data_IF_241947228360
#
_entry.id   IF_241947228360
#
_cell.length_a   1.000
_cell.length_b   1.000
_cell.length_c   1.000
_cell.angle_alpha   90.00
_cell.angle_beta   90.00
_cell.angle_gamma   90.00
#
_symmetry.space_group_name_H-M   'P 1'
#
loop_
_entity.id
_entity.type
_entity.pdbx_description
1 polymer ?
#
# COMPACT_ATOMS: atom_id res chain seq x y z
N UNK A 1 -22.22 2.30 6.40
CA UNK A 1 -22.49 3.45 5.34
C UNK A 1 -22.25 3.98 4.58
N UNK A 2 -21.13 4.66 4.23
CA UNK A 2 -20.57 5.47 3.44
C UNK A 2 -20.00 5.21 1.70
N UNK A 3 -20.42 4.40 1.66
CA UNK A 3 -20.22 3.84 -0.01
C UNK A 3 -21.91 3.93 -0.62
N UNK A 4 -23.13 3.92 0.18
CA UNK A 4 -24.24 3.24 0.28
C UNK A 4 -24.76 5.36 -0.26
N UNK A 5 -24.25 6.16 0.81
CA UNK A 5 -24.25 7.73 0.99
C UNK A 5 -23.81 7.96 -0.66
N UNK A 6 -22.86 7.65 -1.16
CA UNK A 6 -21.92 8.10 -2.07
C UNK A 6 -22.74 7.42 -3.61
N UNK A 7 -23.65 6.24 -3.50
CA UNK A 7 -24.08 5.59 -4.50
C UNK A 7 -25.24 6.41 -4.44
N UNK A 8 -26.12 7.04 -3.22
CA UNK A 8 -27.51 7.73 -3.54
C UNK A 8 -27.07 8.79 -4.58
N UNK A 9 -26.22 9.90 -3.93
CA UNK A 9 -25.68 10.91 -4.01
C UNK A 9 -25.81 10.91 -5.98
N UNK A 10 -24.62 10.13 -6.10
CA UNK A 10 -24.41 10.16 -7.53
C UNK A 10 -25.14 9.12 -8.33
N UNK A 11 -26.08 8.87 -7.91
CA UNK A 11 -27.47 7.77 -8.95
C UNK A 11 -26.59 6.49 -9.55
N UNK A 12 -25.66 6.05 -8.49
CA UNK A 12 -25.16 4.41 -9.16
C UNK A 12 -25.68 3.43 -8.81
N UNK A 13 -26.09 2.55 -9.41
CA UNK A 13 -26.92 0.74 -9.21
C UNK A 13 -26.09 0.08 -8.78
N UNK A 14 -24.65 0.18 -9.09
CA UNK A 14 -23.95 -0.87 -9.36
C UNK A 14 -23.83 -1.80 -8.03
N UNK A 15 -22.67 -2.88 -7.80
CA UNK A 15 -22.16 -3.31 -6.46
C UNK A 15 -21.78 -2.25 -5.70
N UNK A 16 -21.94 -2.54 -4.55
CA UNK A 16 -22.04 -1.61 -3.08
C UNK A 16 -21.83 -2.09 -2.09
N UNK A 17 -20.92 -1.95 -1.40
CA UNK A 17 -20.30 -2.62 -0.27
C UNK A 17 -19.17 -2.11 0.70
N UNK A 18 -18.79 -2.58 2.15
CA UNK A 18 -17.62 -2.03 2.50
C UNK A 18 -16.79 -3.48 3.30
N UNK A 19 -15.40 -3.10 2.91
CA UNK A 19 -14.67 -4.25 3.18
C UNK A 19 -13.79 -3.82 4.32
N UNK A 20 -13.43 -5.09 5.39
CA UNK A 20 -12.93 -4.37 6.11
C UNK A 20 -11.60 -5.78 6.50
N UNK A 21 -10.16 -5.48 6.22
CA UNK A 21 -9.41 -6.69 6.42
C UNK A 21 -8.28 -5.47 6.90
N UNK A 22 -8.34 -4.64 8.30
CA UNK A 22 -7.20 -4.00 8.74
C UNK A 22 -6.91 -2.88 8.00
N UNK A 23 -5.35 -2.69 8.00
CA UNK A 23 -4.62 -2.14 6.78
C UNK A 23 -4.70 -2.54 5.64
N UNK A 24 -4.81 -3.60 5.02
CA UNK A 24 -5.37 -3.76 4.11
C UNK A 24 -6.92 -3.88 3.21
N UNK A 25 -7.35 -2.95 3.91
CA UNK A 25 -8.72 -3.06 3.61
C UNK A 25 -8.77 -2.32 2.11
N UNK A 26 -8.07 -1.05 1.94
CA UNK A 26 -8.18 -0.05 0.41
C UNK A 26 -7.53 -1.14 -0.58
N UNK A 27 -6.60 -2.22 -0.55
CA UNK A 27 -5.81 -2.95 -1.70
C UNK A 27 -7.16 -4.18 -1.79
N UNK A 28 -7.76 -4.55 -0.85
CA UNK A 28 -8.93 -5.54 -0.90
C UNK A 28 -10.36 -4.32 -1.76
N UNK A 29 -10.83 -3.23 -1.50
CA UNK A 29 -11.66 -2.29 -2.18
C UNK A 29 -11.38 -2.39 -3.64
N UNK A 30 -10.12 -2.05 -3.95
CA UNK A 30 -9.37 -1.86 -5.46
C UNK A 30 -9.49 -3.27 -5.71
N UNK A 31 -9.27 -4.07 -5.77
CA UNK A 31 -8.89 -5.83 -6.18
C UNK A 31 -9.95 -6.24 -6.57
N UNK A 32 -10.90 -6.13 -5.46
CA UNK A 32 -12.46 -6.59 -5.78
C UNK A 32 -13.24 -5.56 -6.85
N UNK A 33 -13.31 -4.13 -6.97
CA UNK A 33 -13.79 -3.71 -8.08
C UNK A 33 -13.39 -3.58 -9.31
N UNK A 34 -11.88 -4.07 -9.23
CA UNK A 34 -11.19 -4.49 -10.66
C UNK A 34 -12.11 -5.49 -11.44
N UNK A 35 -12.43 -6.69 -9.76
CA UNK A 35 -12.45 -8.41 -10.39
C UNK A 35 -14.42 -8.41 -10.90
N UNK A 36 -14.72 -6.83 -10.14
CA UNK A 36 -16.35 -6.52 -10.75
C UNK A 36 -16.21 -6.16 -12.07
N UNK A 37 -15.47 -5.62 -12.48
CA UNK A 37 -15.54 -4.81 -13.95
C UNK A 37 -15.03 -5.97 -14.82
N UNK A 38 -13.85 -6.80 -14.44
CA UNK A 38 -12.88 -7.88 -15.36
C UNK A 38 -14.34 -8.93 -15.38
N UNK A 39 -15.09 -9.20 -14.49
CA UNK A 39 -16.38 -9.88 -14.86
C UNK A 39 -17.86 -9.56 -15.27
N UNK A 40 -17.55 -8.40 -15.91
CA UNK A 40 -18.68 -7.76 -16.79
C UNK A 40 -20.10 -7.58 -15.84
N UNK A 41 -19.41 -7.07 -14.32
CA UNK A 41 -20.90 -6.86 -13.59
C UNK A 41 -21.04 -5.13 -13.41
N UNK A 42 -19.73 -4.55 -13.66
CA UNK A 42 -19.63 -2.93 -13.79
C UNK A 42 -18.81 -2.28 -14.70
N UNK A 43 -19.15 -1.42 -15.62
CA UNK A 43 -18.21 -1.02 -16.49
C UNK A 43 -17.11 0.24 -15.33
N UNK A 44 -17.96 1.08 -14.19
CA UNK A 44 -17.12 1.51 -13.77
C UNK A 44 -17.11 1.36 -12.40
N UNK A 45 -15.97 1.35 -11.49
CA UNK A 45 -16.31 1.03 -9.82
C UNK A 45 -15.49 2.54 -9.07
N UNK A 46 -15.96 3.27 -7.81
CA UNK A 46 -15.08 4.06 -7.25
C UNK A 46 -14.99 3.06 -6.39
N UNK A 47 -13.39 3.30 -5.62
CA UNK A 47 -13.14 2.01 -5.12
C UNK A 47 -11.65 2.93 -3.86
N UNK A 48 -11.42 2.54 -2.83
CA UNK A 48 -10.48 2.93 -1.85
C UNK A 48 -10.86 2.92 -0.61
N UNK A 49 -10.50 3.66 0.41
CA UNK A 49 -10.99 3.62 1.77
C UNK A 49 -10.76 5.08 2.32
N UNK A 50 -11.26 5.46 3.81
CA UNK A 50 -11.40 6.95 4.41
C UNK A 50 -10.99 5.84 6.03
N UNK A 51 -10.24 6.74 6.87
CA UNK A 51 -9.93 6.08 8.17
C UNK A 51 -9.47 7.55 8.86
N UNK A 52 -10.71 7.72 10.07
CA UNK A 52 -9.91 8.60 10.62
C UNK A 52 -10.36 8.07 12.20
N UNK A 53 -9.15 7.37 12.65
CA UNK A 53 -9.12 6.47 13.95
C UNK A 53 -8.27 7.18 14.89
N UNK A 54 -7.82 8.27 14.94
CA UNK A 54 -7.51 9.33 15.84
C UNK A 54 -8.53 9.84 16.88
N UNK A 55 -8.83 9.09 17.93
CA UNK A 55 -9.62 8.59 19.01
C UNK A 55 -9.24 8.21 20.17
N UNK A 56 -9.34 8.05 21.17
CA UNK A 56 -8.83 7.72 22.50
C UNK A 56 -9.13 6.14 22.52
N UNK A 57 -10.12 5.58 22.33
CA UNK A 57 -10.30 4.32 22.56
C UNK A 57 -9.54 3.42 21.30
N UNK A 58 -8.92 4.36 20.29
CA UNK A 58 -8.15 3.83 18.90
C UNK A 58 -7.13 3.87 19.30
N UNK A 59 -6.53 4.60 20.07
CA UNK A 59 -5.51 4.67 20.34
C UNK A 59 -4.41 3.68 21.09
N UNK A 60 -5.91 3.82 22.72
CA UNK A 60 -5.35 3.27 23.70
C UNK A 60 -5.10 1.69 23.00
N UNK A 61 -6.13 1.23 22.22
CA UNK A 61 -6.14 -0.46 21.75
C UNK A 61 -4.19 -0.35 21.31
N UNK A 62 -3.97 0.71 20.13
CA UNK A 62 -2.85 0.24 19.78
C UNK A 62 -1.76 0.16 20.76
N UNK A 63 -1.67 1.24 21.62
CA UNK A 63 -0.49 1.43 23.33
C UNK A 63 -1.00 0.33 23.58
N UNK A 64 -2.12 -0.28 23.72
CA UNK A 64 -1.89 -2.13 24.79
C UNK A 64 -1.39 -3.36 23.72
N UNK A 65 -1.21 -2.77 22.55
CA UNK A 65 -1.16 -3.88 21.51
C UNK A 65 1.03 -3.51 21.64
N UNK A 66 1.28 -2.67 21.74
CA UNK A 66 2.62 -1.94 21.84
C UNK A 66 2.84 -1.96 20.31
N UNK A 67 2.05 -0.91 19.28
CA UNK A 67 2.51 -1.09 17.98
C UNK A 67 2.76 0.24 17.34
N UNK A 68 2.93 1.09 18.62
CA UNK A 68 2.86 2.44 18.60
C UNK A 68 4.34 2.96 18.41
N UNK A 69 5.18 3.68 17.69
CA UNK A 69 6.23 4.42 18.39
C UNK A 69 5.84 4.96 19.96
N UNK A 70 7.50 5.10 20.18
CA UNK A 70 6.76 5.63 21.88
C UNK A 70 8.05 7.10 21.87
N UNK A 71 8.33 7.44 20.37
CA UNK A 71 9.22 8.48 20.23
C UNK A 71 8.21 9.90 20.65
N UNK A 72 7.73 9.92 21.63
CA UNK A 72 7.18 11.21 21.62
C UNK A 72 8.24 12.76 21.90
N UNK A 73 9.19 12.19 21.95
CA UNK A 73 10.13 13.77 22.18
C UNK A 73 10.70 13.89 20.77
N UNK A 74 9.94 13.18 19.88
CA UNK A 74 10.82 13.96 18.50
C UNK A 74 9.27 13.47 17.94
N UNK A 75 8.40 13.57 17.86
CA UNK A 75 7.64 13.09 16.99
C UNK A 75 7.43 13.27 15.63
N UNK A 76 7.90 14.21 15.13
CA UNK A 76 8.52 14.25 13.54
C UNK A 76 9.22 13.38 12.68
N UNK A 77 10.23 12.77 13.66
CA UNK A 77 11.32 11.99 13.54
C UNK A 77 10.65 10.02 13.72
N UNK A 78 9.16 10.18 14.42
CA UNK A 78 8.86 8.37 14.85
C UNK A 78 8.64 7.58 13.39
N UNK A 79 7.85 8.21 12.30
CA UNK A 79 7.58 7.26 11.31
C UNK A 79 9.05 7.35 10.67
N UNK A 80 10.12 6.00 10.79
CA UNK A 80 10.89 5.74 10.21
C UNK A 80 11.58 4.22 10.00
N UNK A 81 10.64 3.64 8.28
CA UNK A 81 10.65 2.38 7.88
C UNK A 81 12.14 2.40 7.89
N UNK A 82 12.17 1.51 8.30
CA UNK A 82 13.64 0.52 7.70
C UNK A 82 15.05 1.20 8.19
N UNK A 83 14.98 1.74 9.58
CA UNK A 83 15.55 2.47 10.21
C UNK A 83 15.86 1.71 11.59
N UNK A 84 16.98 1.15 12.03
CA UNK A 84 17.73 0.84 13.12
C UNK A 84 16.86 0.82 14.30
N UNK A 85 16.42 2.01 14.32
CA UNK A 85 15.99 2.72 15.66
C UNK A 85 14.44 2.86 15.26
N UNK A 86 13.82 2.40 14.65
CA UNK A 86 12.05 2.56 14.50
C UNK A 86 11.29 1.31 15.36
N UNK A 87 10.34 1.77 16.47
CA UNK A 87 9.86 1.02 17.55
C UNK A 87 8.57 1.08 17.35
N UNK A 88 8.13 1.23 16.59
CA UNK A 88 6.46 0.85 16.01
C UNK A 88 5.86 2.14 14.62
N UNK A 89 4.69 2.43 14.36
CA UNK A 89 3.76 3.04 13.37
C UNK A 89 3.71 4.60 14.27
N UNK A 90 2.94 5.46 13.49
CA UNK A 90 2.99 6.47 13.92
C UNK A 90 1.16 6.49 13.05
N UNK A 91 0.67 6.38 13.94
CA UNK A 91 -1.53 6.74 13.54
C UNK A 91 -1.41 7.92 12.55
N UNK A 92 -1.63 7.80 11.19
CA UNK A 92 -2.32 8.96 10.65
C UNK A 92 -4.02 8.84 9.76
N UNK A 93 -4.07 9.52 9.59
CA UNK A 93 -5.74 9.58 9.22
C UNK A 93 -5.83 10.18 7.84
N UNK A 94 -7.04 9.93 7.07
CA UNK A 94 -7.04 10.35 5.94
C UNK A 94 -8.01 9.50 4.66
N UNK A 95 -8.41 9.75 3.54
CA UNK A 95 -9.08 9.02 2.42
C UNK A 95 -8.41 9.33 0.90
N UNK A 96 -8.66 7.74 0.31
CA UNK A 96 -7.61 7.68 -0.81
C UNK A 96 -8.93 7.46 -1.74
N UNK A 97 -9.55 7.22 -2.83
CA UNK A 97 -10.15 6.92 -3.95
C UNK A 97 -9.65 6.64 -5.53
N UNK A 98 -10.25 5.59 -6.25
CA UNK A 98 -9.64 5.89 -7.59
C UNK A 98 -10.87 5.48 -8.00
N UNK A 99 -11.11 5.70 -9.31
CA UNK A 99 -12.44 5.68 -10.24
C UNK A 99 -11.60 4.80 -11.37
N UNK A 100 -12.05 3.16 -11.04
CA UNK A 100 -11.70 2.62 -12.09
C UNK A 100 -12.59 2.20 -13.29
N UNK A 101 -12.15 2.01 -14.07
CA UNK A 101 -13.15 1.40 -15.87
C UNK A 101 -12.85 0.51 -16.98
N UNK A 102 -13.34 -0.33 -17.48
CA UNK A 102 -12.87 -0.61 -18.34
C UNK A 102 -12.34 -0.18 -19.22
N UNK A 103 -11.70 -0.51 -19.86
CA UNK A 103 -10.12 0.08 -20.46
C UNK A 103 -11.03 0.60 -22.00
N UNK A 104 -11.70 -0.17 -22.59
CA UNK A 104 -12.52 0.08 -23.71
C UNK A 104 -13.61 0.98 -23.78
N UNK A 105 -14.25 1.34 -22.56
CA UNK A 105 -15.48 1.69 -22.02
C UNK A 105 -14.56 3.14 -21.92
N UNK A 106 -13.54 3.62 -21.12
CA UNK A 106 -12.94 4.86 -20.93
C UNK A 106 -12.48 5.14 -22.23
N UNK A 107 -11.97 4.13 -23.44
CA UNK A 107 -11.45 5.12 -24.93
C UNK A 107 -12.60 5.39 -25.55
N UNK A 108 -13.65 4.52 -25.70
CA UNK A 108 -15.00 5.23 -26.47
C UNK A 108 -15.59 6.66 -26.35
N UNK A 109 -15.61 6.60 -24.73
CA UNK A 109 -15.60 7.80 -24.33
C UNK A 109 -14.73 9.28 -24.35
N UNK A 110 -13.99 9.05 -24.41
CA UNK A 110 -12.45 9.79 -24.21
C UNK A 110 -12.00 10.02 -23.13
N UNK A 111 -11.93 9.23 -22.26
CA UNK A 111 -11.70 9.04 -20.78
C UNK A 111 -10.40 9.61 -20.70
N UNK A 112 -9.74 11.01 -19.92
CA UNK A 112 -8.31 10.63 -19.77
C UNK A 112 -7.70 9.55 -18.71
N UNK A 113 -7.45 8.47 -19.37
CA UNK A 113 -6.33 7.04 -18.47
C UNK A 113 -4.58 7.37 -18.09
N UNK A 114 -5.18 7.44 -16.61
CA UNK A 114 -3.87 7.70 -15.65
C UNK A 114 -3.05 6.53 -15.53
N UNK A 115 -3.30 5.44 -15.54
CA UNK A 115 -2.75 4.44 -15.13
C UNK A 115 -3.51 3.04 -15.42
N UNK A 116 -2.85 1.61 -16.16
CA UNK A 116 -3.88 0.69 -15.81
C UNK A 116 -3.46 -0.49 -14.96
N UNK A 117 -4.78 -0.81 -14.13
CA UNK A 117 -4.62 -1.79 -13.32
C UNK A 117 -3.98 -2.90 -13.95
N UNK A 118 -2.99 -3.57 -14.06
CA UNK A 118 -2.87 -4.69 -14.40
C UNK A 118 -3.15 -6.16 -13.53
N UNK A 119 -3.17 -5.82 -12.34
CA UNK A 119 -3.03 -6.87 -11.25
C UNK A 119 -3.15 -7.10 -9.81
N UNK A 120 -3.58 -7.76 -9.41
CA UNK A 120 -3.40 -8.06 -7.50
C UNK A 120 -3.56 -8.87 -6.89
N UNK A 121 -3.09 -9.26 -5.48
CA UNK A 121 -3.30 -10.65 -4.96
C UNK A 121 -3.58 -9.94 -3.46
N UNK A 122 -4.46 -11.31 -2.64
CA UNK A 122 -4.37 -11.38 -1.00
C UNK A 122 -4.25 -12.88 -0.94
N UNK A 123 -3.36 -12.59 -0.15
CA UNK A 123 -3.06 -14.10 0.81
C UNK A 123 -3.38 -13.12 2.44
N UNK A 124 -3.20 -14.98 3.02
CA UNK A 124 -3.61 -14.41 4.61
C UNK A 124 -2.63 -15.08 5.33
N UNK A 125 -1.40 -14.63 6.31
CA UNK A 125 -0.30 -15.46 6.67
C UNK A 125 -1.01 -16.54 7.95
N UNK A 126 -1.91 -17.00 7.90
CA UNK A 126 -2.13 -17.73 9.31
C UNK A 126 -1.72 -18.05 10.35
N UNK A 127 -0.51 -16.98 10.73
CA UNK A 127 0.66 -17.39 11.73
C UNK A 127 0.33 -16.88 13.25
N UNK A 128 0.17 -15.31 12.89
CA UNK A 128 0.25 -14.68 14.20
C UNK A 128 -0.51 -13.25 13.79
N UNK A 129 -1.35 -12.74 15.35
CA UNK A 129 -2.31 -11.54 15.20
C UNK A 129 -1.65 -10.45 14.89
N UNK A 130 -0.48 -10.31 15.07
CA UNK A 130 0.38 -8.74 14.55
C UNK A 130 1.65 -9.34 13.89
N UNK A 131 2.25 -10.37 13.81
CA UNK A 131 3.72 -10.56 13.38
C UNK A 131 3.77 -11.33 12.40
N UNK A 132 4.40 -11.07 11.44
CA UNK A 132 4.19 -11.76 10.27
C UNK A 132 4.63 -13.04 10.47
N UNK A 133 4.64 -13.77 9.24
CA UNK A 133 5.21 -15.10 9.24
C UNK A 133 6.71 -15.26 9.60
N UNK A 134 7.73 -15.93 9.98
CA UNK A 134 9.00 -15.44 9.91
C UNK A 134 9.68 -15.75 9.28
N UNK A 135 9.20 -16.91 8.14
CA UNK A 135 10.31 -16.66 6.83
C UNK A 135 9.50 -15.87 5.98
N UNK A 136 8.74 -14.95 6.24
CA UNK A 136 7.55 -14.01 5.12
C UNK A 136 6.98 -14.40 3.84
N UNK A 137 6.97 -15.59 3.92
CA UNK A 137 5.99 -16.79 3.22
C UNK A 137 4.95 -16.18 2.19
N UNK A 138 4.13 -15.41 3.23
CA UNK A 138 2.55 -15.07 2.90
C UNK A 138 2.62 -13.45 2.39
N UNK A 139 4.08 -12.86 2.23
CA UNK A 139 4.48 -11.68 1.01
C UNK A 139 4.86 -12.04 -0.10
N UNK A 140 6.01 -12.63 0.07
CA UNK A 140 6.17 -13.50 -1.10
C UNK A 140 4.89 -14.30 -1.91
N UNK A 141 4.48 -15.13 -0.80
CA UNK A 141 2.90 -15.97 -1.75
C UNK A 141 2.07 -14.75 -2.38
N UNK A 142 1.94 -13.73 -1.89
CA UNK A 142 0.84 -12.26 -2.38
C UNK A 142 1.55 -12.24 -3.80
N UNK A 143 3.09 -11.50 -3.29
CA UNK A 143 3.38 -10.95 -4.77
C UNK A 143 3.81 -11.64 -5.83
N UNK A 144 3.70 -12.76 -5.64
CA UNK A 144 4.39 -13.95 -6.76
C UNK A 144 2.73 -13.98 -7.76
N UNK A 145 1.42 -14.30 -6.64
CA UNK A 145 0.52 -14.34 -7.41
C UNK A 145 -0.22 -12.99 -7.99
N UNK A 146 0.31 -11.89 -7.57
CA UNK A 146 -0.04 -10.37 -8.15
C UNK A 146 0.60 -10.57 -9.58
N UNK A 147 1.78 -10.81 -9.47
CA UNK A 147 2.54 -11.14 -10.66
C UNK A 147 1.90 -12.29 -11.70
N UNK A 148 1.87 -13.25 -11.21
CA UNK A 148 1.16 -14.14 -11.78
C UNK A 148 -0.06 -14.05 -12.67
N UNK A 149 -0.68 -13.33 -11.78
CA UNK A 149 -2.33 -12.44 -11.88
C UNK A 149 -2.16 -11.36 -13.12
N UNK A 150 -1.56 -10.84 -13.06
CA UNK A 150 -0.93 -9.41 -13.80
C UNK A 150 -0.84 -9.43 -15.07
N UNK A 151 0.34 -10.53 -15.60
CA UNK A 151 1.25 -10.93 -16.40
C UNK A 151 2.38 -10.08 -16.42
N UNK A 152 2.66 -9.19 -16.10
CA UNK A 152 3.99 -8.60 -15.15
C UNK A 152 5.34 -8.73 -14.89
N UNK A 153 5.93 -8.59 -15.99
CA UNK A 153 7.59 -9.69 -15.56
C UNK A 153 7.81 -8.91 -14.47
N UNK A 154 8.54 -9.83 -13.37
CA UNK A 154 8.96 -8.84 -12.43
C UNK A 154 10.17 -8.29 -12.45
N UNK A 155 10.93 -8.36 -13.86
CA UNK A 155 11.83 -7.14 -13.62
C UNK A 155 11.34 -5.70 -14.25
N UNK A 156 10.09 -5.37 -14.86
CA UNK A 156 9.42 -4.74 -15.43
C UNK A 156 8.91 -3.78 -13.90
N UNK A 157 8.35 -4.21 -12.89
CA UNK A 157 8.38 -4.05 -11.51
C UNK A 157 9.54 -3.31 -10.97
N UNK A 158 9.47 -1.98 -11.59
CA UNK A 158 10.75 -0.90 -11.23
C UNK A 158 10.15 0.33 -10.21
N UNK A 159 9.40 -0.14 -9.21
CA UNK A 159 8.95 1.02 -8.15
C UNK A 159 7.90 0.04 -7.37
N UNK A 160 7.96 0.51 -6.07
CA UNK A 160 7.54 -0.22 -5.21
C UNK A 160 7.15 0.52 -4.35
N UNK A 161 6.15 0.86 -3.87
CA UNK A 161 5.39 1.39 -2.33
C UNK A 161 4.99 0.72 -1.27
N UNK A 162 5.77 0.27 -0.72
CA UNK A 162 5.90 -1.37 0.50
C UNK A 162 4.98 -0.36 1.57
N UNK A 163 4.52 -1.48 2.37
CA UNK A 163 3.69 -1.06 3.90
C UNK A 163 4.81 -0.85 4.43
N UNK A 164 5.74 -1.00 5.04
CA UNK A 164 6.64 -0.60 5.89
C UNK A 164 6.26 0.10 6.78
N UNK A 165 6.01 -0.12 8.01
CA UNK A 165 5.09 0.92 9.21
C UNK A 165 5.88 1.45 9.90
N UNK A 166 6.94 1.19 9.91
CA UNK A 166 8.67 1.58 11.35
C UNK A 166 8.39 0.22 12.43
N UNK A 167 7.93 -0.91 12.30
CA UNK A 167 7.69 -2.42 12.96
C UNK A 167 8.78 -2.85 13.07
N UNK A 168 9.49 -3.39 13.99
CA UNK A 168 10.82 -4.05 13.81
C UNK A 168 10.92 -5.11 12.90
N UNK A 169 9.75 -6.33 13.25
CA UNK A 169 9.59 -7.12 12.72
C UNK A 169 8.84 -6.96 11.29
N UNK A 170 7.92 -6.57 10.77
CA UNK A 170 7.03 -6.36 9.82
C UNK A 170 8.22 -5.61 8.46
N UNK A 171 8.87 -4.47 8.87
CA UNK A 171 10.14 -3.44 7.80
C UNK A 171 10.69 -4.66 7.26
N UNK A 172 11.13 -5.39 8.39
CA UNK A 172 12.39 -6.43 7.87
C UNK A 172 11.93 -7.38 7.05
N UNK A 173 10.38 -7.90 7.03
CA UNK A 173 10.02 -9.10 6.76
C UNK A 173 9.62 -8.50 5.64
N UNK A 174 9.07 -7.83 5.32
CA UNK A 174 8.70 -7.02 4.08
C UNK A 174 9.50 -7.04 2.72
N UNK A 175 10.59 -6.23 3.47
CA UNK A 175 12.01 -6.12 3.05
C UNK A 175 12.59 -7.39 1.76
N UNK A 176 12.95 -8.34 2.99
CA UNK A 176 13.21 -9.86 2.75
C UNK A 176 12.22 -10.63 1.74
N UNK A 177 10.96 -10.11 1.49
CA UNK A 177 10.35 -10.45 0.81
C UNK A 177 10.14 -10.21 -0.75
N UNK A 178 11.02 -8.91 -0.43
CA UNK A 178 10.81 -7.74 -1.82
C UNK A 178 11.90 -8.07 -2.45
N UNK A 179 12.88 -8.27 -1.43
CA UNK A 179 14.74 -9.02 -2.01
C UNK A 179 14.28 -10.52 -2.71
N UNK A 180 14.00 -11.23 -2.00
CA UNK A 180 13.39 -12.35 -2.85
C UNK A 180 12.91 -12.86 -4.01
N UNK A 181 11.91 -11.35 -4.24
CA UNK A 181 10.91 -11.82 -5.55
C UNK A 181 11.68 -11.16 -6.49
N UNK A 182 12.36 -9.32 -5.87
CA UNK A 182 12.85 -8.42 -7.14
C UNK A 182 14.60 -8.21 -7.55
N UNK A 183 15.03 -8.65 -6.14
CA UNK A 183 16.48 -8.13 -5.71
C UNK A 183 17.29 -8.23 -6.66
N UNK A 184 17.42 -8.82 -8.02
CA UNK A 184 18.49 -8.75 -9.26
C UNK A 184 18.09 -7.64 -10.18
N UNK A 185 16.66 -6.80 -9.94
CA UNK A 185 16.30 -5.58 -10.87
C UNK A 185 17.40 -4.40 -10.12
N UNK A 186 18.08 -3.64 -10.95
CA UNK A 186 19.25 -2.50 -10.80
C UNK A 186 18.00 -1.24 -10.51
N UNK A 187 16.78 -1.57 -11.23
CA UNK A 187 15.90 -0.10 -11.52
C UNK A 187 15.10 0.00 -10.03
N UNK A 188 15.11 -1.27 -9.04
CA UNK A 188 14.00 -1.15 -8.44
C UNK A 188 14.19 0.28 -7.40
N UNK A 189 13.06 0.73 -7.04
CA UNK A 189 13.18 1.58 -5.92
C UNK A 189 11.92 1.42 -5.11
N UNK A 190 12.12 1.02 -4.23
CA UNK A 190 11.18 1.27 -2.75
C UNK A 190 11.16 2.29 -2.02
N UNK A 191 9.77 2.58 -1.90
CA UNK A 191 9.68 3.83 -0.24
C UNK A 191 7.93 3.61 0.28
N UNK A 192 7.84 4.33 1.48
CA UNK A 192 6.95 4.03 1.84
C UNK A 192 6.56 5.32 2.55
N UNK A 193 4.81 5.76 1.74
CA UNK A 193 4.70 7.03 2.32
C UNK A 193 4.01 7.38 3.94
N UNK A 194 4.04 6.30 4.50
CA UNK A 194 4.22 6.23 5.87
C UNK A 194 4.93 6.95 6.57
N UNK A 195 6.32 7.28 5.96
CA UNK A 195 7.65 8.09 6.63
C UNK A 195 6.92 9.46 6.44
N UNK A 196 6.03 10.19 5.51
CA UNK A 196 5.89 11.38 5.45
C UNK A 196 4.21 11.77 6.24
N UNK A 197 3.17 10.67 6.03
CA UNK A 197 1.88 10.89 6.59
C UNK A 197 1.64 10.00 7.67
N UNK A 198 2.48 8.94 8.50
CA UNK A 198 2.22 8.28 9.39
C UNK A 198 1.14 7.13 8.34
N UNK A 199 0.61 6.35 9.58
CA UNK A 199 -0.08 4.88 8.99
C UNK A 199 -1.41 5.00 8.99
N UNK A 200 -2.14 5.71 7.49
CA UNK A 200 -3.58 5.74 7.36
C UNK A 200 -4.57 4.52 7.76
N UNK A 201 -4.16 3.82 8.26
CA UNK A 201 -4.96 2.27 8.92
C UNK A 201 -5.89 1.93 7.30
N UNK A 202 -6.76 1.68 7.23
CA UNK A 202 -7.70 1.70 6.46
C UNK A 202 -7.22 2.11 5.18
N UNK A 203 -7.46 3.33 5.16
CA UNK A 203 -7.35 4.16 4.05
C UNK A 203 -5.76 4.01 3.49
N UNK A 204 -4.75 3.28 4.14
CA UNK A 204 -3.31 3.47 3.62
C UNK A 204 -3.46 3.46 2.24
N UNK A 205 -4.07 1.80 1.82
CA UNK A 205 -3.48 1.16 0.23
C UNK A 205 -4.44 2.11 -0.67
N UNK A 206 -5.10 3.39 -0.11
CA UNK A 206 -5.50 3.79 -1.66
C UNK A 206 -4.97 4.80 -1.81
N UNK A 207 -4.37 5.47 -0.50
CA UNK A 207 -3.36 6.85 -0.61
C UNK A 207 -2.12 6.58 -1.36
N UNK A 208 -1.75 5.50 -1.39
CA UNK A 208 -0.29 4.44 -1.74
C UNK A 208 -0.62 4.00 -2.96
N UNK A 209 -2.00 3.44 -3.58
CA UNK A 209 -2.08 3.28 -5.22
C UNK A 209 -2.36 4.90 -5.69
N UNK A 210 -3.04 5.79 -4.90
CA UNK A 210 -2.34 7.49 -5.67
C UNK A 210 -1.12 7.43 -6.03
N UNK A 211 -0.51 7.79 -4.63
CA UNK A 211 0.76 8.02 -4.95
C UNK A 211 1.89 7.07 -5.94
N UNK A 212 1.41 5.70 -5.81
CA UNK A 212 1.95 5.00 -7.09
C UNK A 212 1.47 5.39 -8.70
N UNK A 213 -0.32 5.88 -8.51
CA UNK A 213 -0.40 6.75 -10.40
C UNK A 213 0.18 8.11 -10.46
N UNK A 214 0.66 8.62 -9.60
CA UNK A 214 0.86 10.27 -9.73
C UNK A 214 3.05 9.77 -9.97
N UNK A 215 3.10 8.80 -9.32
CA UNK A 215 5.11 8.36 -9.63
C UNK A 215 4.90 8.09 -11.47
N UNK A 216 3.98 7.05 -11.76
CA UNK A 216 3.79 6.46 -13.14
C UNK A 216 3.77 8.00 -14.22
N UNK A 217 2.48 8.99 -13.38
CA UNK A 217 1.79 10.16 -14.40
C UNK A 217 3.09 11.65 -14.46
N UNK A 218 3.40 11.12 -13.09
CA UNK A 218 4.95 12.06 -13.20
C UNK A 218 6.55 12.33 -13.42
N UNK A 219 6.30 11.21 -13.11
CA UNK A 219 8.06 10.24 -13.18
C UNK A 219 8.81 10.60 -12.18
N UNK A 220 8.01 11.14 -11.01
CA UNK A 220 8.44 11.78 -9.62
C UNK A 220 8.55 10.32 -8.44
N UNK A 221 9.22 10.01 -7.93
CA UNK A 221 9.13 9.01 -6.76
C UNK A 221 9.56 9.73 -5.31
N UNK A 222 8.44 9.29 -4.23
CA UNK A 222 8.91 10.37 -3.25
C UNK A 222 9.91 9.61 -2.42
N UNK A 223 10.74 10.29 -1.42
CA UNK A 223 11.71 9.69 -0.14
C UNK A 223 11.26 8.86 0.79
N UNK A 224 11.78 8.56 0.79
CA UNK A 224 11.89 8.00 2.51
C UNK A 224 12.34 8.68 3.66
N UNK A 225 11.47 9.78 4.16
CA UNK A 225 12.13 10.60 5.16
C UNK A 225 12.31 9.54 6.80
N UNK A 226 13.05 10.04 7.57
CA UNK A 226 13.78 9.64 8.82
C UNK A 226 14.46 8.48 8.83
N UNK A 227 14.80 8.15 7.41
CA UNK A 227 15.80 7.25 7.40
C UNK A 227 17.05 7.45 7.66
N UNK A 228 18.12 7.45 8.50
CA UNK A 228 19.00 7.97 8.93
C UNK A 228 19.84 6.94 9.58
N UNK A 229 19.91 5.87 10.00
CA UNK A 229 20.52 4.93 10.31
C UNK A 229 19.79 3.51 9.21
N UNK A 230 20.48 3.02 8.17
CA UNK A 230 19.45 1.71 7.63
C UNK A 230 19.77 0.43 8.52
N UNK A 231 18.76 -0.44 8.76
CA UNK A 231 19.00 -1.47 9.63
C UNK A 231 19.75 -2.68 8.82
N UNK A 232 20.54 -3.61 9.87
CA UNK A 232 21.37 -4.21 9.50
C UNK A 232 20.96 -5.35 8.40
N UNK A 233 21.45 -5.32 7.18
CA UNK A 233 20.54 -6.22 5.84
C UNK A 233 19.59 -5.23 4.90
N UNK A 234 19.05 -4.00 5.15
CA UNK A 234 18.94 -4.00 4.32
C UNK A 234 19.74 -2.90 3.38
N UNK A 235 19.78 -2.94 1.91
CA UNK A 235 20.41 -2.50 0.77
C UNK A 235 19.76 -0.88 1.02
N UNK A 236 20.70 -0.14 1.06
CA UNK A 236 19.90 1.15 0.83
C UNK A 236 19.72 1.83 -0.97
N UNK A 237 20.77 0.56 -1.61
CA UNK A 237 20.47 1.10 -3.21
C UNK A 237 19.39 0.83 -3.87
N UNK A 238 18.72 -0.27 -3.28
CA UNK A 238 16.91 -0.47 -3.39
C UNK A 238 16.28 0.88 -3.17
N UNK A 239 16.23 1.51 -2.04
CA UNK A 239 15.52 2.23 -1.63
C UNK A 239 15.39 3.67 -2.12
N UNK A 240 14.43 4.45 -1.90
CA UNK A 240 14.69 5.95 -2.70
C UNK A 240 15.31 6.48 -1.20
N UNK A 241 16.02 7.43 -1.53
CA UNK A 241 16.48 7.93 -0.58
C UNK A 241 15.97 9.48 0.20
N UNK A 242 16.56 10.44 0.91
CA UNK A 242 16.10 11.63 1.57
C UNK A 242 15.62 12.35 1.12
N UNK A 243 15.25 12.34 -0.49
CA UNK A 243 15.30 13.47 -1.26
C UNK A 243 14.22 12.25 -2.59
N UNK A 244 13.51 12.88 -3.07
CA UNK A 244 12.53 12.65 -4.12
C UNK A 244 13.53 12.44 -5.19
N UNK A 245 13.35 10.83 -6.21
CA UNK A 245 14.35 11.15 -7.45
C UNK A 245 13.57 10.82 -8.58
N UNK A 246 14.05 10.98 -9.37
CA UNK A 246 13.31 10.72 -11.06
C UNK A 246 13.42 9.16 -11.42
N UNK A 247 12.23 8.62 -11.96
CA UNK A 247 12.07 7.09 -12.23
C UNK A 247 11.63 7.28 -13.23
N UNK A 248 11.69 6.88 -14.31
CA UNK A 248 10.69 5.98 -15.54
C UNK A 248 9.84 4.92 -15.15
N UNK A 249 9.06 4.93 -14.18
CA UNK A 249 8.11 3.93 -13.69
C UNK A 249 7.88 3.26 -15.29
N UNK A 250 8.33 1.50 -15.14
CA UNK A 250 7.74 0.84 -16.14
C UNK A 250 5.78 -0.04 -15.51
N UNK A 251 6.06 -0.12 -14.34
CA UNK A 251 5.11 -0.86 -13.24
C UNK A 251 5.76 -0.76 -11.91
N UNK A 252 4.52 -0.49 -11.45
CA UNK A 252 4.40 -0.26 -10.13
C UNK A 252 3.70 -1.05 -8.88
N UNK A 253 4.28 -1.56 -8.00
CA UNK A 253 3.27 -2.14 -7.55
C UNK A 253 3.45 -1.29 -5.59
N UNK A 254 2.23 -1.58 -5.03
CA UNK A 254 1.34 -1.26 -4.09
C UNK A 254 1.36 -1.95 -2.89
N UNK A 255 2.37 -2.71 -1.86
CA UNK A 255 1.78 -3.58 -0.77
C UNK A 255 1.22 -2.84 0.48
N UNK A 256 0.21 -3.89 0.71
CA UNK A 256 -0.46 -3.00 2.30
C UNK A 256 -0.68 -4.69 2.72
N UNK A 257 -0.48 -4.99 4.68
CA UNK A 257 -0.56 -5.83 5.15
C UNK A 257 -1.44 -5.82 6.46
N UNK A 258 -2.17 -6.74 6.49
CA UNK A 258 -3.37 -6.11 7.61
C UNK A 258 -2.76 -7.13 8.74
N UNK A 259 -3.06 -6.14 10.21
CA UNK A 259 -3.10 -6.97 11.40
C UNK A 259 -4.28 -8.28 11.12
N UNK A 260 -3.94 -9.35 11.48
CA UNK A 260 -4.14 -10.60 11.71
C UNK A 260 -3.93 -11.77 10.16
N UNK A 261 -3.03 -11.02 9.73
CA UNK A 261 -2.79 -11.94 8.48
C UNK A 261 -3.24 -11.38 6.80
#
# INVERSE_FOLDING_TARGET
LGSAMLAMDLGWMGPNYSISTACATSNFCILNAANHIIRGEADVMLCGGSDSAIIPIGLGGFVACRALSQRNNDPTKASRPWDANRDGFVMGEGAGVLLLEELEHAKRRGATIYAEFMGGSFTCDAYHMTEPHPDGIGAILSIEKALAQSGVPREDVNYINAHATSTPSGDIKEYQALVHCFGKNPELRVNSTKSMIGHLLGAAGAVEAVAAVQAIKTGWVHPNINLEIPDEGVDTSVLVGPKKERLNVKAALSNSFGFGG
#
